data_IF_109265417027
#
_entry.id   IF_109265417027
#
_cell.length_a   1.000
_cell.length_b   1.000
_cell.length_c   1.000
_cell.angle_alpha   90.00
_cell.angle_beta   90.00
_cell.angle_gamma   90.00
#
_symmetry.space_group_name_H-M   'P 1'
#
loop_
_entity.id
_entity.type
_entity.pdbx_description
1 polymer ?
#
# COMPACT_ATOMS: atom_id res chain seq x y z
N UNK A 1 -11.10 1.13 9.74
CA UNK A 1 -10.60 0.06 9.92
C UNK A 1 -11.52 -1.33 9.58
N UNK A 2 -11.41 -1.71 8.89
CA UNK A 2 -12.27 -3.12 9.08
C UNK A 2 -11.35 -4.36 8.84
N UNK A 3 -11.75 -5.71 8.97
CA UNK A 3 -10.99 -7.21 9.72
C UNK A 3 -10.70 -7.37 8.36
N UNK A 4 -11.28 -6.54 6.69
CA UNK A 4 -10.73 -7.08 5.74
C UNK A 4 -10.06 -6.99 4.88
N UNK A 5 -9.56 -7.14 4.12
CA UNK A 5 -8.52 -6.37 3.11
C UNK A 5 -8.97 -5.83 2.16
N UNK A 6 -9.35 -4.42 1.85
CA UNK A 6 -10.24 -4.27 0.55
C UNK A 6 -9.00 -4.21 -0.68
N UNK A 7 -9.38 -5.07 -1.81
CA UNK A 7 -8.87 -5.11 -2.60
C UNK A 7 -9.57 -4.26 -3.56
N UNK A 8 -8.57 -3.34 -4.31
CA UNK A 8 -9.00 -2.77 -5.81
C UNK A 8 -8.34 -3.38 -6.88
N UNK A 9 -9.05 -3.73 -8.03
CA UNK A 9 -8.60 -3.98 -9.19
C UNK A 9 -8.60 -3.16 -10.19
N UNK A 10 -7.38 -3.14 -11.00
CA UNK A 10 -7.34 -1.87 -11.88
C UNK A 10 -7.93 -0.42 -11.31
N UNK A 11 -7.73 0.24 -10.58
CA UNK A 11 -7.86 1.11 -10.56
C UNK A 11 -7.65 1.75 -8.67
N UNK A 12 -7.02 2.24 -8.44
CA UNK A 12 -6.00 2.99 -7.35
C UNK A 12 -7.23 4.38 -6.99
N UNK A 13 -8.22 4.19 -5.91
CA UNK A 13 -8.20 5.46 -5.38
C UNK A 13 -7.98 6.95 -4.98
N UNK A 14 -8.62 7.78 -5.26
CA UNK A 14 -7.75 8.97 -5.17
C UNK A 14 -7.29 9.02 -3.98
N UNK A 15 -6.51 9.93 -3.61
CA UNK A 15 -6.32 10.33 -2.61
C UNK A 15 -4.68 8.94 -1.67
N UNK A 16 -4.61 7.64 -2.35
CA UNK A 16 -3.99 6.50 -2.07
C UNK A 16 -3.20 7.46 -1.59
N UNK A 17 -1.96 6.83 -0.58
CA UNK A 17 -0.66 6.35 -0.42
C UNK A 17 -0.40 5.27 -0.69
N UNK A 18 0.38 4.64 -1.68
CA UNK A 18 0.64 3.34 -2.13
C UNK A 18 2.59 3.05 -2.35
N UNK A 19 2.44 1.55 -1.51
CA UNK A 19 3.66 1.35 -1.60
C UNK A 19 4.04 -0.16 -2.73
N UNK A 20 5.09 -0.13 -3.40
CA UNK A 20 5.47 -1.37 -3.86
C UNK A 20 5.63 -2.79 -2.40
N UNK A 21 4.65 -3.75 -2.97
CA UNK A 21 4.92 -4.92 -2.13
C UNK A 21 4.62 -6.02 -2.67
N UNK A 22 4.84 -7.20 -1.57
CA UNK A 22 4.35 -8.33 -2.30
C UNK A 22 3.12 -9.04 -1.32
N UNK A 23 2.19 -9.87 -2.17
CA UNK A 23 1.29 -10.63 -0.97
C UNK A 23 1.95 -12.39 -1.71
N UNK A 24 1.55 -12.91 -0.51
CA UNK A 24 1.33 -14.42 -0.28
C UNK A 24 -0.18 -14.45 -1.35
N UNK A 25 -0.02 -15.64 -2.65
CA UNK A 25 -1.18 -15.78 -3.17
C UNK A 25 -0.83 -17.75 -3.41
N UNK A 26 -2.36 -17.90 -2.55
CA UNK A 26 -2.08 -19.47 -3.03
C UNK A 26 -2.65 -19.81 -5.01
N UNK A 27 -1.53 -20.93 -5.12
CA UNK A 27 -1.74 -21.27 -6.45
C UNK A 27 -1.87 -23.07 -6.42
N UNK A 28 -2.50 -23.63 -7.39
CA UNK A 28 -2.03 -24.75 -7.52
C UNK A 28 -1.25 -25.48 -6.92
N UNK A 29 0.17 -25.08 -7.32
CA UNK A 29 1.48 -25.40 -7.45
C UNK A 29 2.21 -24.96 -6.10
N UNK A 30 1.52 -24.21 -5.21
CA UNK A 30 2.23 -23.80 -3.80
C UNK A 30 1.82 -22.07 -3.15
N UNK A 31 1.94 -21.33 -2.52
CA UNK A 31 2.49 -20.19 -2.23
C UNK A 31 3.31 -19.53 -2.78
N UNK A 32 2.84 -18.31 -3.45
CA UNK A 32 3.83 -17.40 -4.08
C UNK A 32 3.88 -16.42 -4.22
N UNK A 33 4.94 -15.07 -3.59
CA UNK A 33 4.78 -13.91 -3.62
C UNK A 33 4.62 -13.30 -4.88
N UNK A 34 3.34 -12.36 -5.02
CA UNK A 34 2.81 -12.04 -6.61
C UNK A 34 3.65 -10.06 -6.03
N UNK A 35 3.70 -9.29 -6.80
CA UNK A 35 3.83 -8.31 -7.03
C UNK A 35 2.64 -7.27 -7.13
N UNK A 36 2.57 -6.57 -6.32
CA UNK A 36 1.46 -5.94 -5.41
C UNK A 36 1.97 -4.52 -5.39
N UNK A 37 0.79 -3.76 -5.80
CA UNK A 37 0.29 -2.28 -4.87
C UNK A 37 -0.35 -2.46 -4.05
N UNK A 38 0.34 -1.67 -2.46
CA UNK A 38 0.00 -1.83 -1.13
C UNK A 38 -0.31 -0.30 -0.85
N UNK A 39 -2.06 0.13 -0.54
CA UNK A 39 -2.80 1.06 -0.04
C UNK A 39 -2.27 1.01 1.51
N UNK A 40 -1.65 1.88 1.85
CA UNK A 40 -1.16 1.72 3.73
C UNK A 40 -1.85 2.67 3.90
N UNK A 41 -2.48 3.82 3.51
CA UNK A 41 -3.39 4.70 3.82
C UNK A 41 -3.87 5.79 2.60
N UNK A 42 -4.54 6.67 3.26
CA UNK A 42 -5.44 7.86 2.47
C UNK A 42 -4.70 9.30 3.12
N UNK A 43 -4.40 10.11 2.06
CA UNK A 43 -3.64 11.45 2.20
C UNK A 43 -4.82 12.06 2.69
N UNK A 44 -4.70 12.75 4.11
CA UNK A 44 -6.02 13.87 4.54
C UNK A 44 -5.13 14.55 4.64
N UNK A 45 -5.83 15.71 4.71
CA UNK A 45 -5.66 17.22 4.74
C UNK A 45 -4.37 17.48 5.42
N UNK A 46 -4.35 16.47 6.62
CA UNK A 46 -3.02 16.93 7.53
C UNK A 46 -1.99 16.59 7.06
N UNK A 47 -1.86 15.49 5.97
CA UNK A 47 -0.81 14.28 5.09
C UNK A 47 0.17 15.42 4.00
N UNK A 48 -0.81 16.74 3.99
CA UNK A 48 -0.09 17.23 2.42
C UNK A 48 0.79 18.18 3.16
N UNK A 49 1.73 17.93 4.43
CA UNK A 49 2.77 18.75 4.31
C UNK A 49 3.94 17.61 4.12
N UNK A 50 4.72 18.52 3.40
CA UNK A 50 6.27 17.39 2.58
C UNK A 50 7.11 16.56 3.59
N UNK A 51 6.89 16.75 4.81
CA UNK A 51 7.70 16.27 6.33
C UNK A 51 6.35 15.27 6.74
N UNK A 52 5.49 14.96 6.27
CA UNK A 52 4.57 13.96 7.26
C UNK A 52 4.19 12.44 5.53
N UNK A 53 4.80 13.09 4.42
CA UNK A 53 4.57 11.92 3.56
C UNK A 53 5.96 11.45 3.75
N UNK A 54 6.86 12.07 3.40
CA UNK A 54 8.22 11.37 3.36
C UNK A 54 8.74 10.64 4.56
N UNK A 55 8.10 11.25 6.21
CA UNK A 55 7.71 9.95 7.31
C UNK A 55 7.40 8.61 7.34
N UNK A 56 6.01 8.62 6.83
CA UNK A 56 5.20 7.37 6.42
C UNK A 56 6.37 6.98 5.17
N UNK A 57 6.53 7.56 4.37
CA UNK A 57 7.14 6.47 3.32
C UNK A 57 8.59 6.33 4.18
N UNK A 58 9.37 6.47 4.95
CA UNK A 58 10.61 5.99 6.19
C UNK A 58 10.10 5.23 6.67
N UNK A 59 8.93 5.30 7.33
CA UNK A 59 8.85 4.60 8.59
C UNK A 59 8.47 3.18 7.90
N UNK A 60 8.39 3.11 6.61
CA UNK A 60 7.30 1.68 6.10
C UNK A 60 9.50 1.52 5.35
N UNK A 61 10.05 1.93 5.55
CA UNK A 61 11.46 1.14 5.01
C UNK A 61 11.72 1.64 3.35
N UNK A 62 10.81 2.39 2.69
CA UNK A 62 10.91 2.43 1.60
C UNK A 62 12.39 3.48 0.76
N UNK A 63 13.17 3.03 0.66
CA UNK A 63 14.54 3.58 0.29
C UNK A 63 14.08 4.55 -0.89
N UNK A 64 14.16 5.97 -0.94
CA UNK A 64 13.49 6.50 -2.64
C UNK A 64 15.33 6.58 -3.39
#
# INVERSE_FOLDING_TARGET
TGPEPITYKGRVPARSVVIPGTYPKQFPAGTYQVACALIIGKRQESTDKKVSLNEALREYGVAV
#
